data_IF_068876782968
#
_entry.id   IF_068876782968
#
_cell.length_a   1.000
_cell.length_b   1.000
_cell.length_c   1.000
_cell.angle_alpha   90.00
_cell.angle_beta   90.00
_cell.angle_gamma   90.00
#
_symmetry.space_group_name_H-M   'P 1'
#
loop_
_entity.id
_entity.type
_entity.pdbx_description
1 polymer ?
#
# COMPACT_ATOMS: atom_id res chain seq x y z
N UNK A 1 30.57 21.39 17.78
CA UNK A 1 28.94 21.71 16.83
C UNK A 1 28.16 21.48 17.45
N UNK A 2 27.05 21.60 17.87
CA UNK A 2 26.03 20.90 18.86
C UNK A 2 25.07 20.06 17.16
N UNK A 3 24.68 19.31 17.48
CA UNK A 3 23.32 18.28 16.58
C UNK A 3 22.63 19.39 16.04
N UNK A 4 22.11 19.46 14.99
CA UNK A 4 20.93 20.44 14.28
C UNK A 4 19.39 19.22 14.91
N UNK A 5 18.59 19.59 15.72
CA UNK A 5 17.26 19.13 16.18
C UNK A 5 16.76 18.55 14.47
N UNK A 6 16.22 17.02 14.41
CA UNK A 6 15.51 16.44 13.87
C UNK A 6 13.91 17.16 13.81
N UNK A 7 13.90 17.56 12.56
CA UNK A 7 12.57 18.21 12.49
C UNK A 7 11.62 17.22 12.20
N UNK A 8 11.54 16.32 12.41
CA UNK A 8 10.28 15.59 13.15
C UNK A 8 9.69 15.91 14.78
N UNK A 9 10.89 15.78 15.52
CA UNK A 9 11.23 16.58 16.44
C UNK A 9 10.59 17.57 16.98
N UNK A 10 10.90 18.53 15.89
CA UNK A 10 10.17 19.84 15.59
C UNK A 10 8.71 19.74 15.36
N UNK A 11 8.56 19.28 14.36
CA UNK A 11 7.06 19.06 14.20
C UNK A 11 6.25 18.64 14.88
N UNK A 12 6.77 17.77 15.86
CA UNK A 12 6.21 17.13 17.25
C UNK A 12 5.82 18.03 18.36
N UNK A 13 6.35 19.15 18.72
CA UNK A 13 6.32 20.03 19.66
C UNK A 13 5.27 21.16 19.05
N UNK A 14 5.05 20.93 17.63
CA UNK A 14 3.84 22.45 17.40
C UNK A 14 2.69 21.50 16.48
N UNK A 15 2.58 20.12 16.50
CA UNK A 15 1.26 20.03 16.27
C UNK A 15 1.47 18.38 16.94
N UNK A 16 0.65 18.33 17.40
CA UNK A 16 -0.31 16.99 18.30
C UNK A 16 -0.97 15.86 17.46
N UNK A 17 -0.79 14.67 17.88
CA UNK A 17 -0.92 13.22 17.02
C UNK A 17 -2.35 13.79 16.48
N UNK A 18 -3.43 14.18 17.47
CA UNK A 18 -4.66 14.52 16.90
C UNK A 18 -5.20 15.54 16.04
N UNK A 19 -4.27 16.53 16.13
CA UNK A 19 -4.58 16.99 14.88
C UNK A 19 -3.89 16.63 13.30
N UNK A 20 -2.88 15.52 13.43
CA UNK A 20 -1.99 15.12 12.48
C UNK A 20 -3.76 13.94 11.65
N UNK A 21 -3.91 13.35 12.93
CA UNK A 21 -5.20 12.86 12.17
C UNK A 21 -6.12 12.97 11.66
N UNK A 22 -6.82 14.72 12.80
CA UNK A 22 -7.81 15.37 11.64
C UNK A 22 -7.40 15.69 10.22
N UNK A 23 -6.37 16.07 9.91
CA UNK A 23 -5.49 16.52 9.02
C UNK A 23 -5.56 14.90 7.39
N UNK A 24 -5.27 13.43 8.18
CA UNK A 24 -5.72 12.60 7.59
C UNK A 24 -6.66 12.20 7.32
N UNK A 25 -7.69 12.37 8.34
CA UNK A 25 -9.62 11.82 8.29
C UNK A 25 -9.89 12.44 6.94
N UNK A 26 -9.81 13.72 6.61
CA UNK A 26 -10.60 14.98 5.77
C UNK A 26 -9.76 14.32 4.68
N UNK A 27 -8.57 13.93 4.13
CA UNK A 27 -7.86 13.80 3.59
C UNK A 27 -7.93 12.42 2.77
N UNK A 28 -7.45 11.52 3.46
CA UNK A 28 -7.56 10.20 3.44
C UNK A 28 -8.61 9.56 1.92
N UNK A 29 -7.61 8.45 0.95
CA UNK A 29 -8.53 8.12 0.36
C UNK A 29 -8.73 7.00 0.04
N UNK A 30 -9.69 6.52 0.77
CA UNK A 30 -9.88 4.45 0.22
C UNK A 30 -10.45 3.83 -0.12
N UNK A 31 -10.42 2.62 -0.46
CA UNK A 31 -10.93 1.79 -1.39
C UNK A 31 -12.21 1.55 -0.37
N UNK A 32 -13.46 1.26 -1.12
CA UNK A 32 -14.31 0.39 -0.67
C UNK A 32 -14.17 -0.60 -0.61
N UNK A 33 -14.99 -1.48 0.06
CA UNK A 33 -15.08 -2.68 0.59
C UNK A 33 -15.53 -3.66 -0.51
N UNK A 34 -16.38 -2.78 -1.37
CA UNK A 34 -16.57 -3.85 -2.48
C UNK A 34 -15.56 -3.88 -3.71
N UNK A 35 -15.07 -3.16 -3.76
CA UNK A 35 -13.76 -2.87 -4.43
C UNK A 35 -12.42 -3.53 -4.40
N UNK A 36 -12.45 -3.45 -2.82
CA UNK A 36 -11.45 -4.59 -2.09
C UNK A 36 -11.94 -6.27 -2.38
N UNK A 37 -13.21 -6.36 -2.37
CA UNK A 37 -13.61 -7.56 -2.50
C UNK A 37 -13.77 -8.15 -4.04
N UNK A 38 -13.81 -7.19 -4.65
CA UNK A 38 -13.86 -7.59 -6.30
C UNK A 38 -12.27 -7.82 -7.18
N UNK A 39 -11.34 -7.01 -6.31
CA UNK A 39 -10.32 -7.41 -6.63
C UNK A 39 -8.94 -6.50 -5.28
N UNK A 40 -8.98 -7.84 -4.69
CA UNK A 40 -7.89 -7.51 -3.25
C UNK A 40 -6.61 -6.83 -3.95
N UNK A 41 -5.82 -7.81 -4.94
CA UNK A 41 -4.40 -7.62 -5.40
C UNK A 41 -4.64 -7.30 -6.72
N UNK A 42 -4.03 -6.60 -6.92
CA UNK A 42 -3.72 -5.77 -8.71
C UNK A 42 -2.64 -6.47 -9.16
N UNK A 43 -1.44 -6.67 -9.23
CA UNK A 43 -0.27 -6.67 -9.22
C UNK A 43 0.40 -8.18 -9.09
N UNK A 44 0.11 -8.73 -8.54
CA UNK A 44 0.67 -10.39 -8.10
C UNK A 44 1.86 -10.54 -8.33
N UNK A 45 2.12 -10.32 -9.90
CA UNK A 45 3.45 -10.21 -10.62
C UNK A 45 4.75 -9.40 -9.88
N UNK A 46 4.24 -8.52 -9.48
CA UNK A 46 4.96 -7.53 -8.66
C UNK A 46 5.47 -7.58 -7.17
N UNK A 47 6.81 -7.46 -6.82
CA UNK A 47 7.24 -7.11 -5.40
C UNK A 47 7.62 -6.26 -5.07
N UNK A 48 8.20 -5.12 -3.99
CA UNK A 48 9.29 -4.18 -3.91
C UNK A 48 10.64 -5.02 -4.25
N UNK A 49 11.68 -4.75 -4.42
CA UNK A 49 12.88 -4.89 -4.76
C UNK A 49 13.00 -6.03 -5.79
N UNK A 50 11.64 -6.54 -6.46
CA UNK A 50 11.88 -7.52 -7.26
C UNK A 50 12.24 -6.96 -8.97
N UNK A 51 13.08 -7.41 -9.44
CA UNK A 51 13.75 -7.08 -10.59
C UNK A 51 12.56 -6.64 -11.98
N UNK A 52 12.43 -5.69 -12.59
CA UNK A 52 11.45 -5.69 -13.34
C UNK A 52 12.31 -5.75 -15.31
N UNK A 53 11.33 -5.93 -16.09
CA UNK A 53 11.20 -6.78 -16.91
C UNK A 53 11.14 -5.97 -18.22
N UNK A 54 11.82 -6.40 -19.51
CA UNK A 54 11.46 -5.87 -20.21
C UNK A 54 9.94 -6.72 -20.87
N UNK A 55 9.32 -5.91 -22.18
CA UNK A 55 7.65 -6.52 -22.33
C UNK A 55 8.00 -8.24 -22.39
N UNK A 56 6.72 -8.73 -22.37
CA UNK A 56 6.33 -10.06 -22.27
C UNK A 56 7.41 -10.99 -20.92
N UNK A 57 8.16 -10.10 -20.83
CA UNK A 57 8.39 -10.73 -19.09
C UNK A 57 10.02 -11.12 -20.38
N UNK A 58 10.95 -11.02 -21.05
CA UNK A 58 11.60 -11.74 -21.59
C UNK A 58 13.06 -11.42 -20.80
N UNK A 59 13.37 -10.33 -20.66
CA UNK A 59 15.10 -10.09 -20.07
C UNK A 59 14.65 -9.01 -18.92
N UNK A 60 16.09 -8.66 -17.86
CA UNK A 60 15.74 -7.95 -17.08
C UNK A 60 15.61 -6.31 -17.66
N UNK A 61 15.25 -5.66 -16.73
CA UNK A 61 15.48 -4.10 -17.63
C UNK A 61 16.49 -3.60 -17.25
N UNK A 62 17.43 -2.84 -17.40
CA UNK A 62 18.54 -2.09 -17.06
C UNK A 62 18.22 -0.19 -16.76
N UNK A 63 19.35 0.16 -15.53
CA UNK A 63 19.39 1.29 -15.67
C UNK A 63 20.66 1.69 -15.69
N UNK A 64 20.98 2.58 -16.49
CA UNK A 64 22.27 3.58 -17.16
C UNK A 64 22.31 4.94 -16.52
N UNK A 65 23.29 4.90 -15.91
CA UNK A 65 23.51 6.02 -15.03
C UNK A 65 24.20 6.78 -16.37
N UNK A 66 23.55 8.10 -16.38
CA UNK A 66 24.36 9.01 -17.39
C UNK A 66 25.45 9.57 -16.83
N UNK A 67 25.56 9.69 -15.63
CA UNK A 67 26.70 10.49 -15.34
C UNK A 67 28.11 9.28 -15.34
N UNK A 68 27.88 7.70 -14.63
CA UNK A 68 28.64 7.12 -14.16
C UNK A 68 29.32 5.88 -15.65
N UNK A 69 28.39 5.62 -16.40
CA UNK A 69 28.20 4.75 -17.26
C UNK A 69 27.92 3.21 -16.80
N UNK A 70 27.55 3.29 -15.49
CA UNK A 70 27.46 2.29 -14.97
C UNK A 70 25.88 1.45 -15.35
N UNK A 71 25.93 0.48 -15.37
CA UNK A 71 24.11 -0.19 -14.68
C UNK A 71 24.30 -1.36 -14.26
N UNK A 72 22.97 -1.06 -13.80
CA UNK A 72 22.27 -2.03 -13.05
C UNK A 72 20.38 -2.62 -12.60
N UNK A 73 20.47 -3.49 -12.50
CA UNK A 73 18.86 -3.63 -12.89
C UNK A 73 18.22 -2.68 -12.32
N UNK A 74 17.33 -2.69 -12.79
CA UNK A 74 16.32 -1.47 -12.58
C UNK A 74 15.16 -2.65 -11.88
N UNK A 75 14.80 -2.43 -10.62
CA UNK A 75 14.13 -2.37 -9.75
C UNK A 75 12.72 -1.82 -9.59
N UNK A 76 11.65 -2.87 -8.67
CA UNK A 76 10.32 -2.25 -7.78
C UNK A 76 10.80 -1.41 -6.97
N UNK A 77 10.13 0.04 -6.96
CA UNK A 77 10.44 0.97 -5.94
C UNK A 77 9.12 0.76 -5.07
N UNK A 78 7.83 1.18 -5.85
CA UNK A 78 6.46 1.11 -5.41
C UNK A 78 5.70 1.77 -6.97
N UNK A 79 6.33 1.05 -7.43
CA UNK A 79 5.38 1.67 -9.37
C UNK A 79 3.78 0.97 -9.19
N UNK A 80 3.88 -0.29 -9.34
CA UNK A 80 2.91 -1.01 -9.38
C UNK A 80 1.78 -1.24 -7.81
N UNK A 81 2.24 -0.80 -7.11
CA UNK A 81 1.51 -0.47 -5.97
C UNK A 81 0.80 0.71 -5.81
N UNK A 82 1.89 1.57 -6.07
CA UNK A 82 1.38 3.36 -6.70
C UNK A 82 -0.15 2.66 -8.07
N UNK A 83 0.49 2.19 -9.04
CA UNK A 83 -0.93 1.92 -10.11
C UNK A 83 -1.78 1.19 -9.57
N UNK A 84 -1.85 0.23 -8.63
CA UNK A 84 -2.94 -0.63 -7.95
C UNK A 84 -4.29 0.04 -7.12
N UNK A 85 -3.64 0.87 -5.99
CA UNK A 85 -4.57 2.08 -5.74
C UNK A 85 -5.42 3.00 -6.71
N UNK A 86 -4.45 3.34 -7.98
CA UNK A 86 -4.80 4.30 -8.71
C UNK A 86 -5.86 4.11 -9.11
N UNK A 87 -5.62 2.84 -9.56
CA UNK A 87 -6.61 2.04 -10.36
C UNK A 87 -8.11 1.81 -9.69
N UNK A 88 -7.89 0.81 -8.35
CA UNK A 88 -9.25 0.67 -7.55
C UNK A 88 -9.95 1.80 -7.00
N UNK A 89 -9.00 3.18 -6.86
CA UNK A 89 -9.77 4.55 -7.06
C UNK A 89 -10.48 5.07 -7.96
N UNK A 90 -10.19 3.93 -9.55
CA UNK A 90 -11.31 4.68 -10.43
C UNK A 90 -10.05 5.98 -11.15
N UNK A 91 -8.92 6.20 -10.29
CA UNK A 91 -8.21 7.31 -10.65
C UNK A 91 -7.28 7.24 -12.25
N UNK A 92 -6.69 8.38 -12.69
CA UNK A 92 -5.79 8.14 -13.68
C UNK A 92 -4.61 8.56 -13.10
N UNK A 93 -3.44 8.54 -13.38
CA UNK A 93 -1.89 8.65 -13.24
C UNK A 93 -1.89 10.33 -12.90
N UNK A 94 -2.48 10.98 -14.18
CA UNK A 94 -2.42 12.57 -14.07
C UNK A 94 -3.45 13.07 -13.20
N UNK A 95 -4.53 12.57 -12.40
CA UNK A 95 -5.36 13.08 -11.59
C UNK A 95 -4.65 12.84 -10.14
N UNK A 96 -3.81 12.69 -9.99
CA UNK A 96 -3.49 12.20 -8.50
C UNK A 96 -1.89 13.11 -8.37
N UNK A 97 -1.85 14.46 -8.82
CA UNK A 97 -0.79 15.49 -8.48
C UNK A 97 -1.11 15.36 -7.12
N UNK A 98 0.65 15.59 -6.62
CA UNK A 98 0.69 15.61 -5.09
C UNK A 98 0.10 14.91 -4.16
N UNK A 99 -0.44 13.18 -4.57
CA UNK A 99 -0.67 12.15 -3.94
C UNK A 99 0.17 11.47 -3.97
N UNK A 100 0.31 10.51 -2.82
CA UNK A 100 0.92 9.74 -2.28
C UNK A 100 0.57 8.53 -2.18
N UNK A 101 0.66 7.13 -2.20
CA UNK A 101 0.42 5.88 -1.92
C UNK A 101 1.24 5.60 -0.32
N UNK A 102 0.82 4.96 0.21
CA UNK A 102 1.39 4.85 1.58
C UNK A 102 0.74 3.38 1.48
N UNK A 103 1.99 2.51 1.95
CA UNK A 103 1.55 0.90 2.71
C UNK A 103 1.50 1.07 3.85
N UNK A 104 0.44 0.59 4.79
CA UNK A 104 0.27 0.58 6.32
C UNK A 104 0.58 -0.43 6.58
N UNK A 105 0.45 -1.84 6.22
CA UNK A 105 0.65 -2.91 6.88
C UNK A 105 2.30 -3.44 5.97
N UNK A 106 3.17 -2.88 7.16
CA UNK A 106 4.85 -3.30 6.87
C UNK A 106 5.97 -3.53 8.23
N UNK A 107 6.33 -4.15 8.03
CA UNK A 107 7.68 -3.83 9.26
C UNK A 107 7.77 -2.21 9.66
N UNK A 108 7.54 -1.48 10.90
CA UNK A 108 7.59 -0.24 11.46
C UNK A 108 9.32 -0.43 11.49
N UNK A 109 9.90 0.42 10.89
CA UNK A 109 11.43 0.74 11.21
C UNK A 109 11.78 2.26 10.85
N UNK A 110 11.59 3.19 11.85
CA UNK A 110 12.50 4.67 12.11
C UNK A 110 13.49 4.77 11.79
N UNK A 111 14.54 3.57 11.72
CA UNK A 111 15.73 3.84 11.49
C UNK A 111 15.87 3.17 9.62
N UNK A 112 15.28 2.22 8.93
CA UNK A 112 15.18 2.28 8.18
C UNK A 112 16.16 0.78 7.48
N UNK A 113 16.75 0.41 8.78
CA UNK A 113 17.37 -0.86 8.41
C UNK A 113 16.84 -1.89 8.09
N UNK A 114 15.78 -2.02 8.84
CA UNK A 114 15.26 -3.61 8.60
C UNK A 114 14.55 -3.37 7.01
N UNK A 115 14.40 -4.16 6.20
CA UNK A 115 14.28 -4.55 5.16
C UNK A 115 13.00 -4.89 5.78
N UNK A 116 11.64 -3.80 4.59
CA UNK A 116 10.21 -4.40 5.04
C UNK A 116 9.53 -5.82 3.89
N UNK A 117 10.04 -6.79 4.86
CA UNK A 117 9.44 -7.74 4.53
C UNK A 117 7.86 -8.22 3.35
N UNK A 118 7.10 -7.79 4.13
CA UNK A 118 5.70 -7.80 3.98
C UNK A 118 5.48 -7.03 2.25
N UNK A 119 5.90 -5.89 2.52
CA UNK A 119 6.23 -5.74 0.78
C UNK A 119 6.82 -5.85 -0.13
N UNK A 120 7.36 -7.29 -0.32
CA UNK A 120 8.30 -8.15 -0.73
C UNK A 120 8.22 -9.15 -0.89
N UNK A 121 6.66 -9.43 -0.16
CA UNK A 121 5.49 -10.65 -0.78
C UNK A 121 4.80 -9.99 -1.78
N UNK A 122 4.58 -10.87 -2.89
CA UNK A 122 3.73 -11.13 -3.65
C UNK A 122 2.21 -11.11 -3.25
N UNK A 123 1.72 -11.62 -2.31
CA UNK A 123 0.53 -11.52 -1.77
C UNK A 123 0.04 -10.31 -1.20
N UNK A 124 0.87 -9.25 -0.80
CA UNK A 124 0.82 -8.27 0.31
C UNK A 124 1.21 -6.72 -0.71
N UNK A 125 2.22 -6.93 -1.45
CA UNK A 125 3.17 -5.97 -1.89
C UNK A 125 1.47 -4.51 -3.06
N UNK A 126 0.72 -5.16 -3.53
CA UNK A 126 -0.45 -4.51 -4.30
C UNK A 126 -1.73 -4.52 -3.86
N UNK A 127 -1.27 -5.18 -2.64
CA UNK A 127 -2.69 -5.31 -1.85
C UNK A 127 -3.53 -4.41 -1.80
N UNK A 128 -4.71 -3.68 -2.30
CA UNK A 128 -5.04 -2.46 -2.02
C UNK A 128 -6.08 -2.27 -0.61
N UNK A 129 -5.96 -3.28 0.02
CA UNK A 129 -6.19 -3.45 1.79
C UNK A 129 -4.78 -3.00 2.83
N UNK A 130 -3.68 -2.92 1.75
CA UNK A 130 -2.62 -2.10 2.56
C UNK A 130 -2.48 -1.30 2.06
N UNK A 131 -3.03 -0.31 1.12
CA UNK A 131 -2.82 0.80 1.15
C UNK A 131 -3.89 2.22 1.03
N UNK A 132 -2.92 3.56 1.47
CA UNK A 132 -4.61 5.12 1.58
C UNK A 132 -3.59 5.69 0.84
N UNK A 133 -4.01 6.46 -0.01
CA UNK A 133 -4.19 7.32 -0.78
C UNK A 133 -4.33 8.63 0.02
N UNK A 134 -3.30 9.75 0.24
CA UNK A 134 -2.65 10.86 0.95
C UNK A 134 -2.11 11.77 -0.05
N UNK A 135 -2.12 13.03 0.71
CA UNK A 135 -1.66 14.41 0.24
C UNK A 135 0.06 14.02 0.34
N UNK A 136 0.56 14.27 -0.55
CA UNK A 136 2.35 13.76 -0.33
C UNK A 136 2.93 14.10 1.08
N UNK A 137 2.56 15.48 1.59
CA UNK A 137 2.99 15.78 2.73
C UNK A 137 2.59 15.04 3.90
N UNK A 138 1.74 14.46 4.05
CA UNK A 138 0.99 13.76 5.30
C UNK A 138 1.37 12.28 4.84
N UNK A 139 2.42 12.00 4.29
CA UNK A 139 2.94 10.67 4.13
C UNK A 139 3.97 10.71 5.29
N UNK A 140 4.90 11.85 5.14
CA UNK A 140 6.27 11.44 6.23
C UNK A 140 5.63 11.14 7.78
N UNK A 141 4.25 11.59 7.84
CA UNK A 141 3.75 11.38 9.28
C UNK A 141 3.70 9.54 9.58
N UNK A 142 3.12 9.03 8.21
CA UNK A 142 2.67 7.78 7.95
C UNK A 142 4.14 7.12 8.20
N UNK A 143 5.30 7.35 7.57
CA UNK A 143 6.55 6.62 7.55
C UNK A 143 7.41 6.57 9.08
N UNK A 144 6.89 7.80 10.17
CA UNK A 144 7.97 8.19 11.00
C UNK A 144 7.33 8.12 12.36
N UNK A 145 5.82 8.50 12.07
CA UNK A 145 4.88 7.93 13.24
C UNK A 145 4.41 6.85 13.26
N UNK A 146 4.43 5.76 14.43
CA UNK A 146 3.91 4.43 14.57
C UNK A 146 2.54 4.54 15.39
N UNK A 147 2.24 5.28 15.69
CA UNK A 147 0.90 5.83 15.99
C UNK A 147 0.01 5.85 15.45
N UNK A 148 0.46 6.82 13.83
CA UNK A 148 -0.17 6.93 12.32
C UNK A 148 -0.99 5.97 11.99
N UNK A 149 0.14 5.00 12.08
CA UNK A 149 0.59 3.58 11.34
C UNK A 149 -0.58 2.73 11.28
N UNK A 150 -0.37 2.62 13.20
CA UNK A 150 -1.27 2.00 14.13
C UNK A 150 -2.85 2.34 14.12
N UNK A 151 -3.36 4.01 14.01
CA UNK A 151 -4.49 4.58 14.04
C UNK A 151 -5.35 3.86 12.01
N UNK A 152 -4.36 4.03 10.93
CA UNK A 152 -4.54 4.00 10.21
C UNK A 152 -4.90 2.25 9.93
N UNK A 153 -3.96 1.16 10.56
CA UNK A 153 -3.90 -0.14 10.34
C UNK A 153 -5.11 -0.10 11.55
N UNK A 154 -5.78 0.18 12.23
CA UNK A 154 -7.50 0.14 12.70
C UNK A 154 -8.40 0.34 12.02
N UNK A 155 -8.38 1.29 11.27
CA UNK A 155 -9.19 1.81 10.42
C UNK A 155 -9.35 1.22 9.56
N UNK A 156 -8.34 0.16 8.76
CA UNK A 156 -8.37 -0.65 7.65
C UNK A 156 -8.72 -1.95 8.15
N UNK A 157 -8.37 -2.49 9.14
CA UNK A 157 -9.27 -3.57 9.86
C UNK A 157 -10.38 -3.64 9.68
N UNK A 158 -11.18 -2.34 10.56
CA UNK A 158 -12.54 -2.34 10.51
C UNK A 158 -13.08 -2.14 9.66
N UNK A 159 -13.03 -1.41 8.63
CA UNK A 159 -13.36 -1.48 7.20
C UNK A 159 -13.33 -2.54 6.45
N UNK A 160 -12.50 -3.02 6.23
CA UNK A 160 -11.66 -4.48 5.32
C UNK A 160 -12.64 -5.74 5.97
N UNK A 161 -12.53 -5.97 6.84
CA UNK A 161 -12.34 -6.94 7.92
C UNK A 161 -11.42 -8.05 7.65
N UNK A 162 -10.09 -7.16 7.33
CA UNK A 162 -8.82 -7.97 6.85
C UNK A 162 -7.41 -6.91 7.79
N UNK A 163 -7.06 -8.01 8.12
CA UNK A 163 -5.41 -7.34 8.92
C UNK A 163 -4.42 -8.30 8.09
N UNK A 164 -3.24 -7.70 7.64
CA UNK A 164 -1.85 -8.67 7.53
C UNK A 164 -1.57 -10.05 8.24
N UNK A 165 -1.60 -10.60 7.59
CA UNK A 165 -1.41 -11.88 8.89
C UNK A 165 0.45 -12.35 8.07
N UNK A 166 0.88 -11.62 7.57
CA UNK A 166 2.40 -11.88 7.47
C UNK A 166 2.95 -12.07 8.90
N UNK A 167 4.25 -13.25 8.61
CA UNK A 167 4.80 -13.63 10.26
C UNK A 167 5.03 -12.38 11.01
N UNK A 168 5.86 -11.74 10.15
CA UNK A 168 6.34 -10.68 11.02
C UNK A 168 6.02 -8.93 11.58
N UNK A 169 4.24 -9.35 11.00
CA UNK A 169 3.14 -8.32 11.72
C UNK A 169 2.65 -9.01 12.95
N UNK A 170 2.65 -10.59 13.30
CA UNK A 170 2.72 -11.12 15.02
C UNK A 170 1.89 -10.15 16.00
N UNK A 171 3.68 -9.42 16.23
CA UNK A 171 3.18 -8.90 17.23
C UNK A 171 2.76 -7.42 17.24
N UNK A 172 2.82 -7.21 15.83
CA UNK A 172 2.26 -5.78 15.44
C UNK A 172 0.67 -5.91 15.86
N UNK A 173 -0.15 -6.69 15.65
CA UNK A 173 -1.02 -7.12 15.32
C UNK A 173 -1.91 -7.43 16.90
N UNK A 174 -0.78 -8.21 17.57
CA UNK A 174 -1.13 -8.85 19.27
C UNK A 174 -1.64 -7.05 19.53
N UNK A 175 -0.51 -6.13 19.56
CA UNK A 175 -0.36 -4.60 19.98
C UNK A 175 -2.06 -4.10 19.60
N UNK A 176 -1.90 -4.04 18.23
CA UNK A 176 -3.56 -3.29 17.66
C UNK A 176 -4.96 -4.19 18.50
N UNK A 177 -4.71 -5.06 18.62
CA UNK A 177 -5.80 -6.15 19.59
C UNK A 177 -6.14 -5.57 20.75
N UNK A 178 -5.12 -4.76 21.46
CA UNK A 178 -5.10 -4.36 22.84
C UNK A 178 -4.78 -2.77 22.81
N UNK A 179 -5.17 -2.29 21.66
CA UNK A 179 -5.30 -0.75 21.38
C UNK A 179 -6.34 -0.45 22.15
N UNK A 180 -5.91 0.74 23.35
CA UNK A 180 -6.86 1.55 24.14
C UNK A 180 -6.68 2.83 23.97
N UNK A 181 -5.51 3.49 23.50
CA UNK A 181 -5.41 4.87 23.32
C UNK A 181 -6.26 5.73 22.29
N UNK A 182 -7.74 6.02 22.49
CA UNK A 182 -8.61 6.43 21.14
C UNK A 182 -8.39 8.12 21.17
N UNK A 183 -7.47 8.51 21.96
CA UNK A 183 -7.79 9.89 21.86
C UNK A 183 -7.35 10.80 20.74
N UNK A 184 -6.53 10.05 19.80
CA UNK A 184 -6.45 10.82 18.45
C UNK A 184 -7.02 10.12 17.48
N UNK A 185 -8.06 9.15 17.82
CA UNK A 185 -8.32 8.12 16.41
C UNK A 185 -9.58 9.12 16.23
N UNK A 186 -9.68 9.33 14.39
CA UNK A 186 -10.92 10.28 13.96
C UNK A 186 -12.50 9.71 14.60
N UNK A 187 -12.93 10.63 15.20
CA UNK A 187 -14.06 10.16 15.15
C UNK A 187 -15.43 9.67 14.01
N UNK A 188 -15.05 10.00 12.71
CA UNK A 188 -15.66 9.36 11.60
C UNK A 188 -15.28 8.05 11.00
N UNK A 189 -14.16 7.65 11.25
CA UNK A 189 -13.62 6.58 11.56
C UNK A 189 -14.64 4.98 12.11
N UNK A 190 -14.33 3.88 11.64
CA UNK A 190 -15.23 2.73 12.08
C UNK A 190 -14.28 2.12 13.48
N UNK A 191 -14.94 2.14 14.81
CA UNK A 191 -14.41 1.86 15.56
C UNK A 191 -14.51 -0.20 15.84
N UNK A 192 -14.96 -0.43 15.13
CA UNK A 192 -15.91 -2.10 14.95
C UNK A 192 -15.84 -2.12 13.36
N UNK A 193 -16.14 -3.48 13.15
CA UNK A 193 -16.43 -3.94 11.86
C UNK A 193 -17.75 -3.70 11.35
N UNK A 194 -18.58 -3.24 10.47
CA UNK A 194 -19.85 -2.79 9.64
C UNK A 194 -20.40 -1.51 10.36
N UNK A 195 -19.94 -0.39 11.61
CA UNK A 195 -20.10 0.20 12.19
C UNK A 195 -20.32 1.74 11.24
N UNK A 196 -19.41 1.64 9.93
CA UNK A 196 -19.86 2.75 9.05
C UNK A 196 -18.31 2.58 8.22
N UNK A 197 -18.71 3.80 7.52
CA UNK A 197 -16.78 3.90 6.27
C UNK A 197 -16.52 5.22 6.99
N UNK A 198 -15.08 4.89 6.67
CA UNK A 198 -14.34 6.18 7.02
C UNK A 198 -14.83 7.47 6.04
N UNK A 199 -14.20 8.44 6.12
CA UNK A 199 -14.78 9.65 4.93
C UNK A 199 -13.55 9.41 4.20
N UNK A 200 -13.65 9.79 3.05
CA UNK A 200 -13.35 9.95 1.38
C UNK A 200 -12.70 8.27 1.10
N UNK A 201 -13.64 7.62 1.50
CA UNK A 201 -14.20 6.05 0.62
C UNK A 201 -14.57 6.38 -0.74
N UNK A 202 -13.85 5.82 -1.90
CA UNK A 202 -14.40 5.46 -3.49
C UNK A 202 -15.17 4.64 -3.42
N UNK A 203 -16.44 4.59 -3.62
CA UNK A 203 -17.14 3.74 -4.27
C UNK A 203 -17.18 3.34 -5.42
N UNK A 204 -17.63 1.71 -5.57
CA UNK A 204 -17.29 0.99 -6.46
C UNK A 204 -17.83 1.31 -7.83
N UNK A 205 -17.61 1.72 -8.74
CA UNK A 205 -18.47 2.10 -9.91
C UNK A 205 -18.24 1.58 -11.06
N UNK A 206 -18.70 1.78 -12.48
CA UNK A 206 -18.35 1.02 -13.71
C UNK A 206 -16.78 1.53 -13.82
N UNK A 207 -15.86 2.61 -13.85
CA UNK A 207 -14.80 2.51 -14.26
C UNK A 207 -13.29 1.72 -13.40
N UNK A 208 -14.13 1.21 -12.12
CA UNK A 208 -13.17 0.39 -11.39
C UNK A 208 -13.66 -0.95 -11.88
N UNK A 209 -14.77 -1.28 -11.84
CA UNK A 209 -15.26 -2.94 -12.31
C UNK A 209 -14.21 -2.74 -13.80
N UNK A 210 -14.58 -2.15 -15.03
CA UNK A 210 -13.98 -2.42 -16.16
C UNK A 210 -12.42 -2.61 -15.96
N UNK A 211 -11.60 -1.82 -15.05
CA UNK A 211 -9.96 -1.53 -14.73
C UNK A 211 -9.80 -3.01 -13.86
N UNK A 212 -10.83 -3.36 -12.93
CA UNK A 212 -10.27 -4.69 -12.53
C UNK A 212 -10.12 -5.99 -13.24
N UNK A 213 -11.31 -6.05 -14.32
CA UNK A 213 -11.58 -6.95 -15.29
C UNK A 213 -10.76 -6.79 -15.94
N UNK A 214 -9.80 -5.75 -16.60
CA UNK A 214 -8.92 -5.53 -17.59
C UNK A 214 -7.58 -5.99 -17.17
N UNK A 215 -7.63 -6.03 -15.55
CA UNK A 215 -6.40 -6.54 -14.62
C UNK A 215 -6.62 -8.23 -14.75
N UNK A 216 -7.54 -8.55 -14.38
CA UNK A 216 -7.19 -10.05 -14.14
C UNK A 216 -7.21 -11.06 -15.73
N UNK A 217 -8.00 -10.18 -17.20
CA UNK A 217 -7.39 -10.75 -18.06
C UNK A 217 -5.76 -10.74 -18.52
N UNK A 218 -5.48 -9.68 -17.77
CA UNK A 218 -4.44 -9.63 -17.90
C UNK A 218 -3.36 -10.58 -17.56
N UNK A 219 -3.72 -10.43 -16.03
CA UNK A 219 -2.90 -11.87 -15.50
C UNK A 219 -3.32 -13.04 -15.84
N UNK A 220 -4.39 -13.50 -16.28
CA UNK A 220 -4.98 -14.54 -17.34
C UNK A 220 -3.82 -14.65 -18.35
N UNK A 221 -3.70 -13.80 -19.06
CA UNK A 221 -2.87 -13.53 -19.93
C UNK A 221 -1.65 -14.32 -20.09
N UNK A 222 -0.98 -13.77 -18.84
CA UNK A 222 0.64 -13.18 -18.60
C UNK A 222 0.80 -14.94 -17.96
N UNK A 223 -0.23 -15.46 -17.17
CA UNK A 223 0.12 -16.77 -16.83
C UNK A 223 0.09 -17.94 -18.20
N UNK A 224 -0.39 -17.50 -18.54
CA UNK A 224 -0.21 -18.49 -20.09
C UNK A 224 1.06 -18.57 -21.22
N UNK A 225 0.94 -16.81 -21.67
CA UNK A 225 1.72 -16.45 -22.79
C UNK A 225 3.28 -15.70 -22.64
N UNK A 226 2.92 -15.08 -20.65
CA UNK A 226 4.35 -13.81 -20.83
C UNK A 226 5.68 -15.13 -20.66
N UNK A 227 6.70 -14.90 -20.84
CA UNK A 227 8.16 -15.19 -20.68
C UNK A 227 8.26 -15.96 -19.54
N UNK A 228 9.50 -16.25 -19.45
CA UNK A 228 10.63 -17.32 -18.46
C UNK A 228 10.63 -16.55 -16.92
N UNK A 229 10.35 -15.11 -17.23
CA UNK A 229 10.77 -14.26 -15.92
C UNK A 229 9.87 -14.46 -15.35
N UNK A 230 8.21 -14.30 -16.22
CA UNK A 230 7.19 -14.14 -15.12
C UNK A 230 7.14 -14.90 -14.18
N UNK A 231 7.01 -14.10 -12.90
CA UNK A 231 6.77 -15.34 -11.41
C UNK A 231 5.51 -16.27 -11.18
N UNK A 232 5.10 -17.08 -12.29
CA UNK A 232 3.79 -18.17 -12.34
C UNK A 232 3.77 -18.37 -10.91
N UNK A 233 4.66 -18.66 -9.99
CA UNK A 233 4.30 -19.83 -8.67
C UNK A 233 4.03 -18.79 -7.87
N UNK A 234 4.56 -17.96 -7.59
CA UNK A 234 4.54 -16.27 -6.70
C UNK A 234 3.16 -15.79 -6.90
N UNK A 235 2.63 -15.46 -8.27
CA UNK A 235 1.24 -15.06 -8.96
C UNK A 235 0.04 -15.79 -8.69
N UNK A 236 0.47 -17.14 -8.69
CA UNK A 236 -0.68 -18.27 -8.18
C UNK A 236 -0.67 -18.07 -7.08
N UNK A 237 0.55 -18.43 -6.07
CA UNK A 237 -0.11 -18.62 -4.66
C UNK A 237 -0.39 -17.13 -4.06
N UNK A 238 -0.27 -16.17 -4.79
CA UNK A 238 -0.95 -14.75 -4.66
C UNK A 238 -2.63 -14.86 -4.96
N UNK A 239 -2.89 -15.38 -5.52
CA UNK A 239 -4.26 -15.25 -6.35
C UNK A 239 -5.12 -16.39 -5.19
N UNK A 240 -4.30 -17.65 -5.27
CA UNK A 240 -4.48 -18.41 -3.98
C UNK A 240 -4.96 -17.89 -2.51
N UNK A 241 -3.96 -17.50 -2.15
CA UNK A 241 -4.13 -16.92 -0.71
C UNK A 241 -5.64 -15.67 -0.63
N UNK A 242 -6.01 -14.88 -1.91
CA UNK A 242 -6.78 -14.08 -2.18
C UNK A 242 -7.82 -14.12 -2.32
N UNK A 243 -8.19 -15.97 -2.69
CA UNK A 243 -9.69 -16.89 -3.57
C UNK A 243 -9.48 -15.81 -4.51
N UNK A 244 -8.57 -15.55 -5.36
CA UNK A 244 -9.20 -14.89 -6.75
C UNK A 244 -9.43 -16.10 -7.80
N UNK A 245 -10.22 -16.20 -8.34
CA UNK A 245 -10.99 -17.05 -9.56
C UNK A 245 -10.09 -16.29 -10.77
N UNK A 246 -9.96 -16.83 -11.39
CA UNK A 246 -9.30 -16.14 -12.92
C UNK A 246 -10.00 -16.98 -14.00
#
# INVERSE_FOLDING_TARGET
MEPFPDGLTELRRVLSLREIMALIEKTARWVSPETFKLLPIWFPEHARRGLFYKGKWSEPQMNTSRATGQSVHKTEGNIHANKALTLALGLRKNLRKNWSCCHIWGVDDASYQLSNLVIQDHAFFSCVGNMVLLPTPLKAFTDTMPEVKALLRICAFNLYGWQCDHEHLSATNEALSKWTDWEAYPESWPMKQGEGVPLGVVELNATIRTSADKRLAAIRHDLEHAGEFYPREKVLAALEYWKVEL
#
